data_IF_143723366007
#
_entry.id   IF_143723366007
#
_cell.length_a   1.000
_cell.length_b   1.000
_cell.length_c   1.000
_cell.angle_alpha   90.00
_cell.angle_beta   90.00
_cell.angle_gamma   90.00
#
_symmetry.space_group_name_H-M   'P 1'
#
loop_
_entity.id
_entity.type
_entity.pdbx_description
1 polymer ?
#
# COMPACT_ATOMS: atom_id res chain seq x y z
N UNK A 1 10.37 4.34 26.95
CA UNK A 1 9.35 4.77 26.11
C UNK A 1 9.50 6.26 25.60
N UNK A 2 9.66 7.50 27.06
CA UNK A 2 9.79 8.40 26.80
C UNK A 2 10.96 8.95 25.95
N UNK A 3 12.22 8.16 26.12
CA UNK A 3 13.48 8.85 25.16
C UNK A 3 12.56 8.44 23.40
N UNK A 4 12.54 7.45 23.54
CA UNK A 4 12.09 6.38 22.21
C UNK A 4 11.51 7.63 21.20
N UNK A 5 10.14 8.35 22.05
CA UNK A 5 9.59 9.19 21.20
C UNK A 5 10.27 10.76 20.72
N UNK A 6 11.41 10.97 21.90
CA UNK A 6 11.98 12.16 21.53
C UNK A 6 12.67 11.86 20.21
N UNK A 7 13.68 11.00 20.37
CA UNK A 7 14.37 10.35 19.03
C UNK A 7 13.89 10.42 18.03
N UNK A 8 12.71 9.54 17.51
CA UNK A 8 12.05 9.53 16.86
C UNK A 8 11.50 11.19 16.21
N UNK A 9 10.75 11.90 17.29
CA UNK A 9 10.09 13.25 16.95
C UNK A 9 11.88 14.32 16.13
N UNK A 10 13.25 13.95 16.33
CA UNK A 10 13.71 14.55 16.20
C UNK A 10 13.90 13.94 14.92
N UNK A 11 14.18 12.40 14.60
CA UNK A 11 14.57 11.82 13.10
C UNK A 11 13.37 12.26 12.05
N UNK A 12 12.05 12.19 12.32
CA UNK A 12 11.19 12.19 11.83
C UNK A 12 11.16 13.41 10.43
N UNK A 13 11.11 14.50 10.83
CA UNK A 13 11.34 15.40 9.65
C UNK A 13 12.98 15.54 9.13
N UNK A 14 13.82 14.78 9.10
CA UNK A 14 14.90 14.85 8.35
C UNK A 14 14.99 13.45 7.31
N UNK A 15 14.12 12.82 7.86
CA UNK A 15 13.82 11.33 7.10
C UNK A 15 12.75 11.43 5.83
N UNK A 16 12.04 12.79 6.45
CA UNK A 16 10.71 12.91 5.44
C UNK A 16 11.37 13.96 4.18
N UNK A 17 12.69 15.08 4.79
CA UNK A 17 13.25 16.14 3.66
C UNK A 17 14.01 14.70 2.80
N UNK A 18 14.63 13.85 3.24
CA UNK A 18 15.31 13.19 2.37
C UNK A 18 14.60 12.34 1.30
N UNK A 19 13.11 12.26 2.05
CA UNK A 19 12.38 11.43 1.11
C UNK A 19 11.61 12.34 -0.31
N UNK A 20 11.58 13.64 0.06
CA UNK A 20 10.94 14.51 -0.93
C UNK A 20 12.14 14.89 -1.77
N UNK A 21 13.75 14.70 -1.34
CA UNK A 21 14.89 15.13 -2.28
C UNK A 21 14.51 14.08 -3.05
N UNK A 22 14.78 12.17 -2.45
CA UNK A 22 14.59 11.46 -3.71
C UNK A 22 13.24 11.14 -4.56
N UNK A 23 12.26 11.67 -3.84
CA UNK A 23 11.23 11.81 -5.46
C UNK A 23 11.60 12.57 -6.18
N UNK A 24 11.79 13.86 -5.88
CA UNK A 24 12.16 15.10 -6.71
C UNK A 24 13.39 14.95 -7.88
N UNK A 25 14.49 14.01 -7.42
CA UNK A 25 15.86 14.54 -8.53
C UNK A 25 17.09 13.28 -8.00
N UNK A 26 16.09 11.98 -7.73
CA UNK A 26 17.02 10.84 -7.50
C UNK A 26 17.28 10.43 -9.28
N UNK A 27 18.61 9.82 -9.33
CA UNK A 27 18.70 9.72 -10.61
C UNK A 27 18.09 8.59 -11.30
N UNK A 28 17.90 7.53 -10.52
CA UNK A 28 17.37 6.31 -10.71
C UNK A 28 15.77 6.36 -10.66
N UNK A 29 14.72 5.83 -11.86
CA UNK A 29 13.58 6.33 -11.68
C UNK A 29 12.73 5.40 -10.95
N UNK A 30 13.57 4.07 -11.00
CA UNK A 30 12.70 3.26 -10.05
C UNK A 30 12.53 3.57 -8.38
N UNK A 31 14.00 4.12 -7.69
CA UNK A 31 14.20 4.81 -6.64
C UNK A 31 12.77 6.42 -6.77
N UNK A 32 12.92 6.83 -7.49
CA UNK A 32 12.00 7.97 -7.92
C UNK A 32 9.84 7.77 -7.76
N UNK A 33 10.14 6.47 -8.25
CA UNK A 33 8.87 5.45 -8.53
C UNK A 33 8.14 5.74 -6.66
N UNK A 34 9.13 4.24 -6.38
CA UNK A 34 8.96 3.77 -4.99
C UNK A 34 9.08 5.11 -3.91
N UNK A 35 9.73 6.18 -4.05
CA UNK A 35 9.75 7.22 -2.65
C UNK A 35 8.63 7.85 -2.85
N UNK A 36 7.89 7.62 -4.20
CA UNK A 36 6.76 8.54 -4.83
C UNK A 36 5.37 7.65 -4.31
N UNK A 37 5.45 6.56 -4.24
CA UNK A 37 4.51 5.60 -3.61
C UNK A 37 4.41 5.10 -2.44
N UNK A 38 5.84 5.32 -1.96
CA UNK A 38 5.62 5.38 -0.22
C UNK A 38 5.16 6.11 0.10
N UNK A 39 5.06 7.74 0.02
CA UNK A 39 4.58 8.78 0.63
C UNK A 39 2.73 8.57 0.43
N UNK A 40 2.88 7.74 -0.39
CA UNK A 40 0.99 7.92 -1.16
C UNK A 40 0.15 7.03 -0.12
N UNK A 41 1.13 5.91 -0.11
CA UNK A 41 0.51 4.55 0.63
C UNK A 41 -0.30 5.21 2.50
N UNK A 42 1.17 6.15 2.71
CA UNK A 42 1.12 6.62 3.99
C UNK A 42 -0.35 7.87 4.02
N UNK A 43 -0.33 8.70 3.25
CA UNK A 43 -1.26 9.53 2.80
C UNK A 43 -3.19 8.72 3.18
N UNK A 44 -3.04 7.76 3.26
CA UNK A 44 -4.33 7.00 2.81
C UNK A 44 -4.68 6.76 1.56
N UNK A 45 -4.21 7.18 0.42
CA UNK A 45 -4.43 6.58 -0.82
C UNK A 45 -4.28 5.69 -1.16
N UNK A 46 -5.05 4.88 -0.71
CA UNK A 46 -5.44 3.19 -1.06
C UNK A 46 -6.32 3.19 -2.29
N UNK A 47 -5.63 2.49 -3.13
CA UNK A 47 -6.79 2.21 -4.45
C UNK A 47 -8.21 1.88 -3.80
N UNK A 48 -8.92 2.25 -5.01
CA UNK A 48 -10.21 2.01 -4.78
C UNK A 48 -10.63 0.44 -4.17
N UNK A 49 -11.71 0.55 -3.05
CA UNK A 49 -11.80 -0.99 -2.56
C UNK A 49 -12.15 -2.27 -3.83
N UNK A 50 -11.64 -2.86 -3.82
CA UNK A 50 -11.91 -4.55 -5.15
C UNK A 50 -13.04 -5.11 -4.58
N UNK A 51 -14.30 -4.33 -4.41
CA UNK A 51 -15.41 -5.36 -4.26
C UNK A 51 -15.22 -6.80 -4.91
N UNK A 52 -15.11 -7.75 -3.99
CA UNK A 52 -14.97 -9.42 -4.73
C UNK A 52 -16.34 -9.82 -4.73
N UNK A 53 -17.56 -9.24 -5.85
CA UNK A 53 -18.74 -9.89 -5.58
C UNK A 53 -18.46 -11.80 -6.14
N UNK A 54 -18.55 -12.30 -4.45
CA UNK A 54 -18.44 -13.68 -4.88
C UNK A 54 -19.88 -14.12 -4.99
N UNK A 55 -20.06 -14.16 -6.76
CA UNK A 55 -21.65 -14.80 -6.59
C UNK A 55 -21.41 -16.26 -6.11
N UNK A 56 -21.78 -16.24 -5.04
CA UNK A 56 -22.70 -17.46 -4.60
C UNK A 56 -23.36 -18.00 -4.79
N UNK A 57 -23.37 -19.19 -6.00
CA UNK A 57 -24.86 -19.55 -6.87
C UNK A 57 -24.04 -21.05 -6.50
N UNK A 58 -24.96 -21.79 -5.48
CA UNK A 58 -24.77 -22.83 -5.40
C UNK A 58 -25.22 -23.08 -6.32
N UNK A 59 -24.28 -23.97 -7.66
CA UNK A 59 -24.93 -24.98 -8.70
C UNK A 59 -25.32 -25.96 -8.50
N UNK A 60 -26.50 -26.82 -7.90
CA UNK A 60 -26.79 -28.10 -8.01
C UNK A 60 -26.57 -28.71 -8.77
N UNK A 61 -26.12 -30.05 -9.23
CA UNK A 61 -26.15 -30.69 -10.10
C UNK A 61 -26.36 -31.89 -9.86
N UNK A 62 -27.96 -32.10 -10.09
CA UNK A 62 -28.56 -33.44 -10.00
C UNK A 62 -28.31 -34.50 -11.08
N UNK A 63 -27.59 -35.08 -11.16
CA UNK A 63 -26.89 -36.30 -12.62
C UNK A 63 -28.15 -37.44 -12.64
N UNK A 64 -29.18 -37.85 -12.63
CA UNK A 64 -29.93 -38.87 -12.78
C UNK A 64 -29.41 -39.75 -13.79
N UNK A 65 -29.00 -40.80 -13.45
CA UNK A 65 -28.37 -42.30 -14.04
C UNK A 65 -29.55 -43.25 -13.97
N UNK A 66 -30.67 -43.30 -14.70
CA UNK A 66 -31.35 -43.98 -14.80
C UNK A 66 -30.76 -44.75 -16.48
N UNK A 67 -30.69 -46.71 -15.44
CA UNK A 67 -30.52 -47.60 -17.04
C UNK A 67 -30.80 -47.09 -18.01
#
# INVERSE_FOLDING_TARGET
>A
HQLTIKHLAAQAPLALAVQRRLMLSARSEFVRQKASADILDRTGFKPPERHQHLVSGSITVTIDLGD
#
